data_IF_820518602383
#
_entry.id   IF_820518602383
#
_cell.length_a   1.000
_cell.length_b   1.000
_cell.length_c   1.000
_cell.angle_alpha   90.00
_cell.angle_beta   90.00
_cell.angle_gamma   90.00
#
_symmetry.space_group_name_H-M   'P 1'
#
loop_
_entity.id
_entity.type
_entity.pdbx_description
1 polymer ?
#
# COMPACT_ATOMS: atom_id res chain seq x y z
N UNK A 1 -21.05 14.83 18.55
CA UNK A 1 -19.60 15.38 18.72
C UNK A 1 -18.90 13.98 18.91
N UNK A 2 -18.46 13.53 20.19
CA UNK A 2 -17.32 12.59 20.04
C UNK A 2 -17.14 11.16 19.33
N UNK A 3 -18.76 10.78 18.77
CA UNK A 3 -18.36 9.84 18.05
C UNK A 3 -18.09 10.07 16.32
N UNK A 4 -18.72 11.22 15.95
CA UNK A 4 -18.17 11.47 14.97
C UNK A 4 -16.46 12.02 14.49
N UNK A 5 -15.83 12.60 15.98
CA UNK A 5 -14.45 12.57 16.18
C UNK A 5 -13.31 11.37 16.38
N UNK A 6 -14.49 10.75 16.71
CA UNK A 6 -13.58 8.90 16.65
C UNK A 6 -13.76 8.14 15.14
N UNK A 7 -14.56 8.42 14.92
CA UNK A 7 -14.88 7.73 13.23
C UNK A 7 -14.05 8.68 12.41
N UNK A 8 -13.48 9.92 12.62
CA UNK A 8 -12.77 10.93 11.41
C UNK A 8 -11.56 10.27 11.98
N UNK A 9 -11.28 10.11 13.23
CA UNK A 9 -9.64 9.71 13.54
C UNK A 9 -9.57 8.45 13.22
N UNK A 10 -10.18 7.47 13.25
CA UNK A 10 -10.30 6.27 12.32
C UNK A 10 -10.34 6.16 11.21
N UNK A 11 -10.67 6.94 10.12
CA UNK A 11 -11.16 7.00 8.97
C UNK A 11 -9.20 7.85 8.34
N UNK A 12 -9.43 8.97 8.80
CA UNK A 12 -7.91 9.30 8.82
C UNK A 12 -6.53 9.32 8.83
N UNK A 13 -6.60 9.08 10.88
CA UNK A 13 -5.60 8.63 11.20
C UNK A 13 -5.01 6.43 10.58
N UNK A 14 -6.23 5.85 10.45
CA UNK A 14 -6.34 4.34 10.10
C UNK A 14 -5.64 4.47 8.27
N UNK A 15 -5.82 5.74 7.45
CA UNK A 15 -4.93 5.50 6.11
C UNK A 15 -6.09 4.82 5.42
N UNK A 16 -7.13 4.91 5.92
CA UNK A 16 -8.53 4.16 5.09
C UNK A 16 -8.61 5.60 3.40
N UNK A 17 -9.02 6.63 4.23
CA UNK A 17 -8.75 7.68 2.89
C UNK A 17 -7.58 7.33 2.13
N UNK A 18 -6.30 7.21 2.51
CA UNK A 18 -5.43 6.95 1.59
C UNK A 18 -5.90 5.62 0.18
N UNK A 19 -6.27 4.51 0.96
CA UNK A 19 -6.66 3.54 -0.06
C UNK A 19 -7.87 3.79 -0.46
N UNK A 20 -8.53 4.90 -0.34
CA UNK A 20 -9.78 5.24 -1.71
C UNK A 20 -9.02 5.88 -2.12
N UNK A 21 -8.16 6.65 -2.32
CA UNK A 21 -7.47 7.86 -3.31
C UNK A 21 -6.16 6.76 -3.61
N UNK A 22 -5.52 5.83 -3.83
CA UNK A 22 -5.11 4.45 -4.50
C UNK A 22 -6.36 3.67 -5.58
N UNK A 23 -7.42 3.44 -4.86
CA UNK A 23 -8.44 3.09 -5.67
C UNK A 23 -8.87 3.48 -6.61
N UNK A 24 -9.22 5.24 -6.47
CA UNK A 24 -9.66 6.02 -7.19
C UNK A 24 -8.34 6.36 -8.16
N UNK A 25 -7.40 6.26 -7.48
CA UNK A 25 -6.10 6.46 -9.27
C UNK A 25 -5.89 5.61 -9.82
N UNK A 26 -6.08 4.40 -8.93
CA UNK A 26 -6.14 2.55 -10.54
C UNK A 26 -7.44 2.95 -11.51
N UNK A 27 -8.29 3.36 -11.04
CA UNK A 27 -9.36 3.54 -11.60
C UNK A 27 -9.60 4.59 -12.49
N UNK A 28 -9.08 5.45 -12.57
CA UNK A 28 -8.91 6.79 -13.70
C UNK A 28 -7.71 6.28 -14.65
N UNK A 29 -6.66 5.62 -13.55
CA UNK A 29 -5.19 5.12 -14.90
C UNK A 29 -5.91 4.39 -15.79
N UNK A 30 -6.55 3.16 -15.54
CA UNK A 30 -7.13 2.21 -16.52
C UNK A 30 -7.77 2.84 -17.46
N UNK A 31 -8.73 3.81 -17.38
CA UNK A 31 -9.55 4.36 -18.06
C UNK A 31 -8.70 5.35 -18.94
N UNK A 32 -7.46 6.30 -18.70
CA UNK A 32 -6.62 6.99 -18.98
C UNK A 32 -6.39 5.88 -20.18
N UNK A 33 -5.21 5.05 -19.97
CA UNK A 33 -4.90 3.65 -20.86
C UNK A 33 -5.92 3.21 -21.52
N UNK A 34 -6.94 3.24 -21.49
CA UNK A 34 -7.77 2.24 -22.42
C UNK A 34 -8.17 1.00 -22.23
N UNK A 35 -7.81 0.34 -20.73
CA UNK A 35 -7.82 -0.58 -20.40
C UNK A 35 -9.64 -0.83 -19.22
N UNK A 36 -10.13 -1.87 -19.48
CA UNK A 36 -11.45 -2.06 -18.74
C UNK A 36 -11.14 -2.49 -17.09
N UNK A 37 -12.32 -2.24 -16.40
CA UNK A 37 -12.08 -2.28 -15.07
C UNK A 37 -11.77 -3.56 -14.68
N UNK A 38 -10.81 -3.66 -14.15
CA UNK A 38 -10.31 -5.00 -13.26
C UNK A 38 -11.23 -5.72 -12.41
N UNK A 39 -10.97 -7.02 -11.69
CA UNK A 39 -12.11 -7.14 -11.44
C UNK A 39 -11.70 -6.77 -9.73
N UNK A 40 -12.93 -6.80 -8.71
CA UNK A 40 -13.30 -6.43 -7.62
C UNK A 40 -11.92 -6.34 -6.42
N UNK A 41 -11.52 -7.73 -6.40
CA UNK A 41 -10.55 -7.86 -5.80
C UNK A 41 -8.77 -7.23 -5.70
N UNK A 42 -9.09 -6.82 -6.93
CA UNK A 42 -7.72 -6.06 -7.32
C UNK A 42 -7.71 -4.93 -6.34
N UNK A 43 -9.44 -3.99 -6.54
CA UNK A 43 -9.05 -2.61 -5.80
C UNK A 43 -9.18 -2.98 -4.73
N UNK A 44 -9.57 -4.29 -3.87
CA UNK A 44 -9.43 -4.50 -1.97
C UNK A 44 -8.15 -5.14 -2.06
N UNK A 45 -7.11 -6.04 -2.49
CA UNK A 45 -5.93 -5.89 -2.26
C UNK A 45 -5.24 -4.88 -2.60
N UNK A 46 -5.37 -3.47 -3.39
CA UNK A 46 -4.70 -2.15 -3.77
C UNK A 46 -5.28 -1.38 -2.53
N UNK A 47 -6.61 -1.35 -2.30
CA UNK A 47 -6.85 -0.41 -0.99
C UNK A 47 -6.09 -1.54 0.43
N UNK A 48 -6.50 -2.42 0.76
CA UNK A 48 -5.82 -2.87 1.71
C UNK A 48 -3.74 -2.68 1.83
N UNK A 49 -3.59 -3.13 0.86
CA UNK A 49 -1.86 -3.03 1.08
C UNK A 49 -1.63 -1.44 1.10
N UNK A 50 -2.28 -0.44 0.77
CA UNK A 50 -2.33 1.00 1.02
C UNK A 50 -2.41 1.08 2.71
N UNK A 51 -4.01 0.83 3.04
CA UNK A 51 -3.73 0.78 4.40
C UNK A 51 -2.69 -0.09 5.24
N UNK A 52 -2.23 -1.08 5.37
CA UNK A 52 -1.12 -1.87 5.80
C UNK A 52 0.34 -1.22 5.22
N UNK A 53 0.57 -0.63 4.23
CA UNK A 53 1.92 0.06 3.72
C UNK A 53 1.99 1.34 4.96
N UNK A 54 1.25 2.26 4.82
CA UNK A 54 0.89 3.39 5.69
C UNK A 54 1.16 3.12 6.85
N UNK A 55 0.19 1.85 7.88
CA UNK A 55 0.11 2.04 8.87
C UNK A 55 1.05 1.11 9.88
N UNK A 56 2.13 0.82 8.55
CA UNK A 56 3.49 -0.04 9.37
C UNK A 56 4.29 1.08 9.81
N UNK A 57 4.50 2.09 9.13
CA UNK A 57 5.03 3.27 9.36
C UNK A 57 4.99 4.16 10.82
N UNK A 58 3.78 4.04 10.82
CA UNK A 58 3.49 4.86 12.47
C UNK A 58 3.61 3.73 13.37
N UNK A 59 2.83 2.67 13.24
CA UNK A 59 3.51 1.17 14.32
C UNK A 59 5.23 1.37 14.89
N UNK A 60 6.25 1.52 14.05
CA UNK A 60 7.45 1.58 14.17
C UNK A 60 7.90 2.84 14.45
N UNK A 61 7.27 4.09 14.92
CA UNK A 61 7.51 5.12 15.59
C UNK A 61 7.59 4.97 17.11
N UNK A 62 8.32 4.22 18.03
CA UNK A 62 8.63 3.60 19.01
C UNK A 62 9.19 4.99 19.94
N UNK A 63 9.63 5.51 19.93
CA UNK A 63 10.20 6.40 20.97
C UNK A 63 10.42 8.36 20.95
N UNK A 64 9.48 8.55 20.13
CA UNK A 64 9.97 10.09 20.37
C UNK A 64 8.59 11.08 21.22
N UNK A 65 9.11 11.99 21.97
CA UNK A 65 8.21 12.51 22.75
C UNK A 65 7.78 13.48 21.00
N UNK A 66 6.90 12.88 20.34
CA UNK A 66 6.22 13.30 19.22
C UNK A 66 5.01 14.27 20.23
N UNK A 67 4.83 15.76 19.10
CA UNK A 67 3.51 16.27 19.31
C UNK A 67 2.45 16.12 18.60
N UNK A 68 2.81 15.17 17.74
CA UNK A 68 1.60 14.74 15.99
C UNK A 68 0.99 13.83 16.93
N UNK A 69 -0.52 14.86 16.52
CA UNK A 69 -1.94 14.05 17.16
C UNK A 69 -2.01 12.56 16.74
N UNK A 70 -1.81 12.30 15.38
CA UNK A 70 -1.99 10.61 14.73
C UNK A 70 -0.97 10.11 15.32
N UNK A 71 0.38 10.17 15.76
CA UNK A 71 1.22 9.52 16.38
C UNK A 71 0.76 9.67 17.87
N UNK A 72 0.32 10.27 18.72
CA UNK A 72 -0.78 10.07 19.61
C UNK A 72 -1.52 8.59 19.96
N UNK A 73 -2.51 9.06 18.57
CA UNK A 73 -3.69 7.97 18.61
C UNK A 73 -3.05 6.82 18.49
N UNK A 74 -2.08 6.58 17.35
CA UNK A 74 -1.68 5.24 16.92
C UNK A 74 -0.54 4.19 18.17
N UNK A 75 -0.09 5.22 19.48
CA UNK A 75 0.32 4.57 20.61
C UNK A 75 -0.66 4.50 21.49
N UNK A 76 -2.14 5.03 21.59
CA UNK A 76 -3.34 5.07 22.57
C UNK A 76 -3.78 3.42 22.31
N UNK A 77 -4.11 3.14 20.90
CA UNK A 77 -5.08 2.54 19.97
C UNK A 77 -3.98 1.06 19.60
N UNK A 78 -2.43 0.97 19.83
CA UNK A 78 -1.92 0.13 19.01
C UNK A 78 -2.41 -1.27 19.44
N UNK A 79 -2.67 -1.92 20.75
CA UNK A 79 -3.30 -2.88 20.07
C UNK A 79 -4.31 -3.57 19.25
N UNK A 80 -5.04 -2.64 19.26
CA UNK A 80 -6.29 -2.65 18.37
C UNK A 80 -5.58 -2.53 16.58
N UNK A 81 -5.08 -2.01 16.50
CA UNK A 81 -4.39 -1.85 15.18
C UNK A 81 -3.47 -2.42 14.78
N UNK A 82 -2.53 -3.24 15.80
CA UNK A 82 -1.89 -4.41 15.47
C UNK A 82 -2.74 -5.51 14.70
N UNK A 83 -4.05 -5.47 15.86
CA UNK A 83 -5.33 -6.59 15.16
C UNK A 83 -5.88 -6.66 14.09
N UNK A 84 -6.18 -5.53 14.22
CA UNK A 84 -6.89 -5.33 12.42
C UNK A 84 -5.90 -5.16 11.43
N UNK A 85 -4.61 -4.65 11.25
CA UNK A 85 -3.31 -5.04 10.25
C UNK A 85 -3.34 -6.97 10.05
N UNK A 86 -3.13 -7.55 11.56
CA UNK A 86 -2.88 -9.07 10.99
C UNK A 86 -4.77 -9.24 9.97
N UNK A 87 -5.76 -8.77 10.67
CA UNK A 87 -7.22 -9.04 9.63
C UNK A 87 -6.39 -8.65 7.90
N UNK A 88 -6.39 -7.58 7.71
CA UNK A 88 -5.96 -7.16 6.92
C UNK A 88 -5.30 -7.98 5.69
N UNK A 89 -3.78 -7.91 6.52
CA UNK A 89 -3.21 -8.45 6.04
C UNK A 89 -3.56 -10.27 4.92
N UNK A 90 -5.02 -10.88 6.29
CA UNK A 90 -4.79 -12.20 5.88
C UNK A 90 -5.81 -12.34 4.61
N UNK A 91 -6.51 -10.90 4.88
CA UNK A 91 -7.75 -10.71 3.55
C UNK A 91 -6.87 -10.22 2.46
N UNK A 92 -5.89 -9.48 2.06
CA UNK A 92 -4.97 -9.07 1.55
C UNK A 92 -3.97 -10.54 0.77
N UNK A 93 -3.69 -11.47 1.84
CA UNK A 93 -3.15 -12.47 1.04
C UNK A 93 -4.56 -13.43 0.41
N UNK A 94 -5.38 -13.40 0.74
CA UNK A 94 -6.40 -14.58 0.55
C UNK A 94 -6.86 -14.12 -1.16
N UNK A 95 -7.10 -12.35 -0.83
CA UNK A 95 -7.48 -11.80 -2.30
C UNK A 95 -6.45 -11.80 -3.50
N UNK A 96 -4.94 -11.65 -3.19
CA UNK A 96 -4.01 -11.91 -4.08
C UNK A 96 -3.45 -13.43 -4.44
N UNK A 97 -3.33 -14.24 -3.70
CA UNK A 97 -3.92 -15.65 -3.96
C UNK A 97 -4.71 -15.99 -5.28
N UNK A 98 -6.40 -15.47 -4.76
CA UNK A 98 -7.30 -15.21 -5.80
C UNK A 98 -6.58 -15.08 -6.80
N UNK A 99 -6.38 -13.79 -7.09
CA UNK A 99 -6.24 -13.19 -8.49
C UNK A 99 -4.78 -13.68 -9.19
N UNK A 100 -3.74 -14.11 -8.38
CA UNK A 100 -3.24 -15.42 -8.80
C UNK A 100 -3.23 -15.89 -9.58
N UNK A 101 -4.26 -17.07 -8.80
CA UNK A 101 -4.65 -18.12 -9.58
C UNK A 101 -5.52 -17.80 -10.81
N UNK A 102 -6.35 -16.49 -10.94
CA UNK A 102 -7.41 -16.37 -11.40
C UNK A 102 -6.82 -16.08 -13.02
N UNK A 103 -5.89 -14.69 -12.78
CA UNK A 103 -4.88 -14.72 -14.03
C UNK A 103 -3.55 -15.22 -14.52
N UNK A 104 -3.30 -16.61 -13.84
CA UNK A 104 -2.36 -17.35 -13.70
C UNK A 104 -2.12 -17.51 -15.33
N UNK A 105 -2.40 -17.54 -16.57
CA UNK A 105 -2.55 -17.66 -17.88
C UNK A 105 -1.81 -16.53 -18.36
N UNK A 106 -2.10 -15.59 -17.98
CA UNK A 106 -1.30 -14.03 -18.02
C UNK A 106 -0.26 -14.17 -17.58
N UNK A 107 0.03 -14.42 -16.45
CA UNK A 107 1.84 -14.45 -16.12
C UNK A 107 2.52 -15.90 -16.55
N UNK A 108 1.94 -16.13 -16.96
CA UNK A 108 3.03 -17.68 -17.77
C UNK A 108 3.74 -16.77 -19.09
N UNK A 109 2.32 -15.96 -19.81
CA UNK A 109 2.16 -15.57 -20.85
C UNK A 109 4.06 -14.24 -21.37
N UNK A 110 4.04 -14.03 -19.82
CA UNK A 110 5.09 -12.70 -19.63
C UNK A 110 6.60 -13.18 -19.82
N UNK A 111 6.63 -12.09 -20.59
CA UNK A 111 8.32 -11.83 -20.63
C UNK A 111 9.57 -11.52 -19.30
N UNK A 112 10.70 -11.90 -19.30
CA UNK A 112 11.76 -11.56 -18.22
C UNK A 112 11.88 -10.12 -18.36
N UNK A 113 11.31 -9.04 -18.61
CA UNK A 113 11.61 -7.97 -18.90
C UNK A 113 10.41 -7.69 -18.23
N UNK A 114 8.89 -8.44 -18.33
CA UNK A 114 7.24 -7.73 -17.95
C UNK A 114 8.17 -7.85 -16.17
N UNK A 115 8.52 -9.44 -15.93
CA UNK A 115 8.83 -9.78 -14.08
C UNK A 115 9.69 -8.47 -13.56
N UNK A 116 10.64 -8.20 -14.34
CA UNK A 116 11.52 -7.14 -13.89
C UNK A 116 10.88 -5.64 -13.46
N UNK A 117 10.07 -5.13 -13.84
CA UNK A 117 8.86 -3.90 -14.36
C UNK A 117 8.09 -4.49 -13.09
N UNK A 118 7.91 -5.48 -12.90
CA UNK A 118 6.47 -5.88 -11.41
C UNK A 118 7.61 -6.17 -10.19
N UNK A 119 8.83 -6.62 -10.19
CA UNK A 119 9.40 -6.38 -9.12
C UNK A 119 9.98 -5.51 -8.38
N UNK A 120 10.49 -4.41 -9.57
CA UNK A 120 11.03 -3.62 -8.91
C UNK A 120 10.19 -2.73 -7.57
N UNK A 121 8.75 -2.56 -8.04
CA UNK A 121 8.07 -1.41 -7.08
C UNK A 121 7.95 -2.36 -5.38
N UNK A 122 7.79 -3.40 -5.06
CA UNK A 122 7.70 -4.54 -3.89
C UNK A 122 9.03 -3.94 -3.45
N UNK A 123 10.50 -4.04 -4.35
CA UNK A 123 11.54 -3.77 -3.69
C UNK A 123 11.99 -2.63 -3.02
N UNK A 124 11.55 -1.34 -4.16
CA UNK A 124 11.50 -0.42 -3.29
C UNK A 124 10.85 0.06 -2.53
N UNK A 125 9.39 -0.70 -2.72
CA UNK A 125 8.83 -0.39 -1.12
C UNK A 125 9.06 -0.97 0.19
N UNK A 126 9.55 -2.06 -0.27
CA UNK A 126 10.66 -2.80 1.03
C UNK A 126 11.81 -1.43 1.54
N UNK A 127 12.33 -1.34 0.32
CA UNK A 127 13.63 -0.26 0.45
C UNK A 127 13.41 1.14 0.93
N UNK A 128 12.18 1.52 1.03
CA UNK A 128 11.51 2.75 1.68
C UNK A 128 11.84 2.72 3.23
N UNK A 129 10.93 1.47 3.44
CA UNK A 129 10.70 1.25 4.62
C UNK A 129 12.31 0.15 5.61
N UNK A 130 13.34 0.43 4.99
CA UNK A 130 14.77 0.45 4.97
C UNK A 130 15.20 0.66 6.39
N UNK A 131 14.65 1.52 7.10
CA UNK A 131 14.43 1.96 8.61
C UNK A 131 13.80 0.88 9.82
N UNK A 132 13.62 0.76 9.10
CA UNK A 132 12.33 -0.58 9.79
C UNK A 132 13.28 -2.07 9.98
N UNK A 133 14.33 -2.03 9.21
CA UNK A 133 15.15 -3.26 8.67
C UNK A 133 16.74 -3.42 9.13
N UNK A 134 17.30 -4.02 10.24
CA UNK A 134 18.43 -3.29 11.32
C UNK A 134 19.97 -3.08 9.97
N UNK A 135 19.38 -4.33 9.12
CA UNK A 135 20.85 -4.13 8.05
C UNK A 135 20.26 -2.72 6.50
N UNK A 136 19.76 -2.26 6.82
CA UNK A 136 18.95 -1.29 5.70
C UNK A 136 19.01 0.23 6.18
N UNK A 137 19.06 0.42 7.50
CA UNK A 137 18.77 1.41 8.22
C UNK A 137 19.59 3.12 7.87
N UNK A 138 21.10 2.82 7.32
CA UNK A 138 21.28 3.98 7.02
C UNK A 138 21.45 4.14 5.48
N UNK A 139 20.35 3.12 4.53
CA UNK A 139 20.46 3.62 3.23
C UNK A 139 18.33 3.97 3.02
N UNK A 140 17.86 3.84 3.75
CA UNK A 140 16.64 4.09 4.23
C UNK A 140 16.04 5.50 3.36
N UNK A 141 15.47 4.77 2.10
CA UNK A 141 14.81 6.24 0.78
C UNK A 141 13.80 7.17 1.76
N UNK A 142 13.30 6.93 2.79
CA UNK A 142 12.61 7.64 3.81
C UNK A 142 13.71 8.34 4.71
N UNK A 143 14.93 8.78 4.70
CA UNK A 143 15.49 9.59 5.42
C UNK A 143 16.14 10.84 4.81
N UNK A 144 16.04 10.38 3.52
CA UNK A 144 16.88 11.34 2.40
C UNK A 144 15.27 12.36 2.20
N UNK A 145 15.60 13.51 2.16
CA UNK A 145 14.07 14.73 2.58
C UNK A 145 13.50 14.89 0.99
N UNK A 146 14.38 14.90 -0.65
CA UNK A 146 13.31 15.15 -1.38
C UNK A 146 12.99 14.05 -2.16
N UNK A 147 13.84 12.60 -1.82
CA UNK A 147 14.06 11.42 -2.59
C UNK A 147 12.41 11.10 -1.40
N UNK A 148 12.51 11.07 -0.86
CA UNK A 148 11.11 10.44 -0.02
C UNK A 148 9.90 10.50 -1.06
N UNK A 149 9.16 12.19 -1.12
CA UNK A 149 8.23 11.90 -2.24
C UNK A 149 7.92 11.67 -3.26
N UNK A 150 9.54 11.75 -4.06
CA UNK A 150 9.40 10.80 -5.13
C UNK A 150 9.32 9.14 -5.48
N UNK A 151 10.12 8.53 -4.54
CA UNK A 151 10.01 7.06 -4.04
C UNK A 151 8.64 6.82 -4.11
N UNK A 152 7.79 7.40 -3.10
CA UNK A 152 6.19 6.83 -3.03
C UNK A 152 5.03 7.40 -4.31
N UNK A 153 5.79 8.51 -5.06
CA UNK A 153 5.42 8.97 -5.83
C UNK A 153 5.03 7.62 -7.19
N UNK A 154 6.57 7.27 -7.16
CA UNK A 154 6.90 6.56 -8.51
C UNK A 154 6.53 4.87 -7.98
N UNK A 155 6.27 4.20 -6.70
CA UNK A 155 5.91 3.16 -6.20
C UNK A 155 4.41 3.29 -6.58
N UNK A 156 3.39 3.81 -6.26
CA UNK A 156 2.04 4.30 -6.00
C UNK A 156 1.74 4.23 -8.12
N UNK A 157 2.46 5.09 -8.90
CA UNK A 157 1.91 5.07 -10.00
C UNK A 157 2.33 4.15 -10.88
N UNK A 158 3.47 3.48 -10.39
CA UNK A 158 3.40 2.06 -10.68
C UNK A 158 2.61 0.96 -10.58
N UNK A 159 2.24 0.92 -9.45
CA UNK A 159 1.55 -0.04 -8.63
C UNK A 159 0.07 0.32 -9.01
N UNK A 160 -0.46 1.45 -9.49
CA UNK A 160 -1.87 1.72 -10.15
C UNK A 160 -1.84 1.90 -11.68
N UNK A 161 -0.68 1.73 -12.35
CA UNK A 161 -0.44 1.84 -13.81
C UNK A 161 0.24 0.37 -14.19
N UNK A 162 0.63 0.12 -13.99
CA UNK A 162 1.42 -1.54 -13.91
C UNK A 162 0.66 -2.76 -13.75
N UNK A 163 0.21 -3.16 -12.41
CA UNK A 163 -0.75 -4.16 -12.38
C UNK A 163 -1.56 -4.09 -12.61
N UNK A 164 -2.55 -3.17 -12.76
CA UNK A 164 -4.39 -3.17 -13.40
C UNK A 164 -4.15 -3.76 -14.94
N UNK A 165 -3.09 -3.06 -15.99
CA UNK A 165 -2.88 -4.28 -17.45
C UNK A 165 -2.49 -5.51 -17.02
N UNK A 166 -1.68 -5.79 -16.08
CA UNK A 166 -1.42 -7.49 -15.67
C UNK A 166 -2.86 -8.19 -14.95
N UNK A 167 -3.53 -7.53 -14.43
CA UNK A 167 -4.92 -8.16 -14.06
C UNK A 167 -6.48 -7.96 -14.88
N UNK A 168 -6.00 -7.72 -16.16
CA UNK A 168 -6.79 -7.13 -17.02
C UNK A 168 -7.25 -8.63 -17.50
N UNK A 169 -9.31 -8.83 -17.91
CA UNK A 169 -8.98 -9.59 -18.62
C UNK A 169 -8.61 -8.61 -20.16
N UNK A 170 -8.30 -9.55 -21.55
CA UNK A 170 -7.68 -9.66 -22.59
C UNK A 170 -8.89 -9.67 -23.29
#
# INVERSE_FOLDING_TARGET
>A
MKAFERLFHTFFFGNYFYGICAVALSIEASQQQGYPLNHPFWYVLLFLGTVIYYTIAYLHEKNSTSINPRTIWYREHQRWIRKSQWVQICIAVLAGCYLLFRYRSGFQEMNHWQWIIIFVFPLLAIWYYGDAIPWLQQTSLRSKGWLKPFVIGFIWAGVVNVYPAQFSPI
#
